data_IF_876193077859
#
_entry.id   IF_876193077859
#
_cell.length_a   1.000
_cell.length_b   1.000
_cell.length_c   1.000
_cell.angle_alpha   90.00
_cell.angle_beta   90.00
_cell.angle_gamma   90.00
#
_symmetry.space_group_name_H-M   'P 1'
#
loop_
_entity.id
_entity.type
_entity.pdbx_description
1 polymer ?
#
# COMPACT_ATOMS: atom_id res chain seq x y z
N UNK A 1 -8.74 -13.59 9.00
CA UNK A 1 -7.98 -14.35 7.94
C UNK A 1 -6.31 -14.07 7.89
N UNK A 2 -5.73 -12.94 7.90
CA UNK A 2 -4.60 -12.54 7.75
C UNK A 2 -3.75 -12.85 9.63
N UNK A 3 -5.37 -12.13 9.99
CA UNK A 3 -4.31 -11.72 11.82
C UNK A 3 -4.31 -13.65 12.23
N UNK A 4 -5.27 -14.27 12.05
CA UNK A 4 -4.98 -16.14 12.10
C UNK A 4 -3.72 -16.34 11.45
N UNK A 5 -3.28 -16.30 10.45
CA UNK A 5 -1.99 -16.90 9.81
C UNK A 5 -0.91 -15.63 10.26
N UNK A 6 -0.83 -15.14 11.52
CA UNK A 6 0.59 -14.15 12.02
C UNK A 6 0.84 -12.81 10.91
N UNK A 7 -0.35 -12.20 9.89
CA UNK A 7 -0.01 -11.36 9.01
C UNK A 7 -0.68 -10.37 9.97
N UNK A 8 0.05 -8.94 10.64
CA UNK A 8 -0.11 -7.67 10.89
C UNK A 8 -1.27 -6.85 9.70
N UNK A 9 -2.56 -6.84 10.51
CA UNK A 9 -3.73 -6.38 9.50
C UNK A 9 -4.23 -5.43 10.12
N UNK A 10 -4.50 -4.26 9.30
CA UNK A 10 -6.23 -2.92 9.86
C UNK A 10 -7.11 -2.98 8.94
N UNK A 11 -7.62 -2.81 9.07
CA UNK A 11 -9.08 -2.54 8.17
C UNK A 11 -9.46 -1.41 7.89
N UNK A 12 -10.02 -0.67 7.04
CA UNK A 12 -10.33 1.06 6.84
C UNK A 12 -11.58 0.62 5.92
N UNK A 13 -12.80 1.53 6.46
CA UNK A 13 -13.99 1.90 5.83
C UNK A 13 -14.43 3.13 5.89
N UNK A 14 -15.76 3.40 5.67
CA UNK A 14 -16.52 4.47 5.12
C UNK A 14 -16.38 5.34 6.55
N UNK A 15 -16.97 4.43 7.52
CA UNK A 15 -17.08 5.37 8.84
C UNK A 15 -15.75 5.89 9.77
N UNK A 16 -14.37 5.54 9.06
CA UNK A 16 -13.55 5.98 9.80
C UNK A 16 -13.45 7.38 9.88
N UNK A 17 -12.96 7.98 10.50
CA UNK A 17 -13.06 9.53 11.19
C UNK A 17 -11.70 9.80 10.39
N UNK A 18 -11.55 10.69 9.33
CA UNK A 18 -10.51 11.35 8.74
C UNK A 18 -9.51 11.48 9.69
N UNK A 19 -9.01 11.76 11.09
CA UNK A 19 -7.71 11.96 11.87
C UNK A 19 -7.49 10.60 12.04
N UNK A 20 -8.75 9.46 12.30
CA UNK A 20 -7.89 8.03 12.40
C UNK A 20 -7.13 7.38 11.07
N UNK A 21 -7.93 8.34 10.28
CA UNK A 21 -7.57 7.92 8.34
C UNK A 21 -6.04 7.95 8.35
N UNK A 22 -5.90 9.08 8.97
CA UNK A 22 -4.35 9.60 8.50
C UNK A 22 -3.49 9.08 9.32
N UNK A 23 -3.87 8.40 10.86
CA UNK A 23 -3.17 7.67 11.83
C UNK A 23 -3.17 6.37 11.22
N UNK A 24 -4.13 5.49 10.97
CA UNK A 24 -3.88 4.17 10.01
C UNK A 24 -2.85 4.29 8.53
N UNK A 25 -2.68 5.63 8.21
CA UNK A 25 -2.05 5.66 6.49
C UNK A 25 -0.16 5.79 7.11
N UNK A 26 -0.12 6.74 8.27
CA UNK A 26 1.11 6.89 8.82
C UNK A 26 1.41 5.45 9.98
N UNK A 27 0.95 4.52 10.08
CA UNK A 27 1.09 2.92 10.76
C UNK A 27 1.58 2.71 9.72
N UNK A 28 0.90 2.55 8.76
CA UNK A 28 1.26 1.54 7.59
C UNK A 28 2.63 1.95 7.09
N UNK A 29 2.76 3.58 6.89
CA UNK A 29 4.29 3.54 6.43
C UNK A 29 5.36 3.56 7.18
N UNK A 30 5.13 3.63 8.98
CA UNK A 30 6.26 3.23 10.03
C UNK A 30 6.18 1.60 9.93
N UNK A 31 5.54 0.58 9.44
CA UNK A 31 5.73 -0.56 9.14
C UNK A 31 5.20 -1.18 10.67
N UNK A 32 3.93 -0.23 11.21
CA UNK A 32 3.55 -1.06 12.31
C UNK A 32 2.52 -1.97 12.16
N UNK A 33 2.21 -2.51 10.69
CA UNK A 33 1.47 -3.41 10.53
C UNK A 33 1.58 -3.70 8.76
N UNK A 34 1.47 -4.71 8.13
CA UNK A 34 2.22 -4.91 6.85
C UNK A 34 0.90 -5.15 5.82
N UNK A 35 -0.36 -5.04 6.33
CA UNK A 35 -1.68 -5.30 4.97
C UNK A 35 -2.59 -4.24 5.73
N UNK A 36 -2.86 -3.50 4.55
CA UNK A 36 -4.01 -2.61 4.82
C UNK A 36 -5.39 -3.23 3.81
N UNK A 37 -6.79 -3.63 4.20
CA UNK A 37 -7.29 -3.62 4.00
C UNK A 37 -8.37 -2.48 3.98
N UNK A 38 -9.28 -2.46 2.51
CA UNK A 38 -10.22 -1.13 2.12
C UNK A 38 -11.36 -0.90 0.87
N UNK A 39 -12.34 -0.85 1.47
CA UNK A 39 -13.19 -1.17 0.37
C UNK A 39 -13.75 0.62 -0.73
N UNK A 40 -13.03 0.22 -1.20
CA UNK A 40 -13.21 1.59 -2.26
C UNK A 40 -12.88 3.35 -1.64
N UNK A 41 -11.73 3.12 -0.47
CA UNK A 41 -11.10 3.97 -0.02
C UNK A 41 -9.64 4.16 -0.44
N UNK A 42 -9.42 3.44 -0.95
CA UNK A 42 -7.48 3.36 -1.44
C UNK A 42 -7.61 4.10 -2.68
N UNK A 43 -8.40 5.24 -2.93
CA UNK A 43 -8.43 5.80 -4.36
C UNK A 43 -7.71 7.25 -4.16
N UNK A 44 -8.05 7.77 -3.54
CA UNK A 44 -7.44 9.69 -3.60
C UNK A 44 -7.15 9.88 -2.77
N UNK A 45 -6.23 10.76 -2.71
CA UNK A 45 -5.10 11.27 -1.48
C UNK A 45 -3.91 10.65 -1.51
N UNK A 46 -3.50 9.84 -0.94
CA UNK A 46 -2.65 8.72 -0.86
C UNK A 46 -1.45 8.37 -1.07
N UNK A 47 -0.47 9.23 -0.24
CA UNK A 47 0.78 8.85 -1.28
C UNK A 47 1.86 7.85 0.03
N UNK A 48 1.69 6.68 -0.55
CA UNK A 48 2.31 5.58 0.07
C UNK A 48 3.47 4.71 -0.98
N UNK A 49 4.48 5.56 -0.64
CA UNK A 49 5.90 5.00 -2.04
C UNK A 49 6.20 3.46 -1.15
N UNK A 50 5.57 3.35 0.04
CA UNK A 50 6.69 1.89 0.56
C UNK A 50 5.34 0.91 0.43
N UNK A 51 4.66 1.39 -0.37
CA UNK A 51 3.36 -0.10 -0.91
C UNK A 51 4.13 -0.66 -1.53
N UNK A 52 4.17 -1.72 -1.52
CA UNK A 52 5.03 -2.79 -2.49
C UNK A 52 4.35 -3.66 -3.79
N UNK A 53 2.70 -4.25 -3.10
CA UNK A 53 2.19 -4.87 -3.52
C UNK A 53 0.41 -4.32 -3.23
N UNK A 54 -0.14 -3.85 -4.60
CA UNK A 54 -1.53 -3.95 -4.22
C UNK A 54 -2.65 -4.99 -5.06
N UNK A 55 -3.82 -5.26 -4.42
CA UNK A 55 -4.15 -6.68 -4.60
C UNK A 55 -5.55 -5.96 -5.20
N UNK A 56 -6.17 -6.14 -5.55
CA UNK A 56 -7.91 -6.07 -5.88
C UNK A 56 -8.64 -7.18 -6.52
N UNK A 57 -9.06 -7.22 -5.41
CA UNK A 57 -10.21 -8.34 -5.00
C UNK A 57 -11.13 -8.51 -6.40
N UNK A 58 -12.58 -9.29 -6.52
CA UNK A 58 -13.43 -9.25 -7.58
C UNK A 58 -13.27 -8.09 -8.57
N UNK A 59 -12.09 -7.77 -8.92
CA UNK A 59 -11.28 -6.97 -9.97
C UNK A 59 -12.85 -7.33 -11.89
N UNK A 60 -13.48 -8.06 -11.78
CA UNK A 60 -14.20 -8.45 -12.87
C UNK A 60 -15.83 -7.63 -12.27
N UNK A 61 -15.50 -7.86 -11.37
CA UNK A 61 -17.65 -7.18 -10.94
C UNK A 61 -17.74 -5.99 -11.29
N UNK A 62 -19.04 -5.80 -11.90
CA UNK A 62 -19.22 -4.28 -12.07
C UNK A 62 -19.67 -3.63 -10.53
N UNK A 63 -19.22 -2.49 -10.77
CA UNK A 63 -19.13 -1.54 -9.43
C UNK A 63 -18.07 -0.74 -9.52
N UNK A 64 -18.04 0.36 -8.29
CA UNK A 64 -17.15 1.63 -8.28
C UNK A 64 -15.67 1.49 -8.49
N UNK A 65 -15.36 0.46 -8.36
CA UNK A 65 -14.28 -0.47 -8.80
C UNK A 65 -13.77 -1.04 -10.03
N UNK A 66 -14.62 -1.41 -10.65
CA UNK A 66 -14.87 -1.67 -12.10
C UNK A 66 -14.12 -0.68 -13.11
N UNK A 67 -14.69 0.47 -13.26
CA UNK A 67 -14.14 1.45 -14.08
C UNK A 67 -12.85 1.70 -13.93
N UNK A 68 -12.55 1.78 -15.58
CA UNK A 68 -10.74 1.62 -16.10
C UNK A 68 -10.17 2.70 -15.38
N UNK A 69 -10.86 4.21 -15.17
CA UNK A 69 -10.36 4.71 -13.98
C UNK A 69 -9.83 4.59 -13.22
N UNK A 70 -10.78 4.05 -11.93
CA UNK A 70 -10.36 3.50 -10.53
C UNK A 70 -9.31 2.75 -10.57
N UNK A 71 -9.51 1.36 -11.74
CA UNK A 71 -8.50 1.05 -11.72
C UNK A 71 -6.55 1.34 -11.99
N UNK A 72 -6.88 2.42 -12.69
CA UNK A 72 -5.53 2.81 -12.62
C UNK A 72 -4.99 3.20 -11.76
N UNK A 73 -6.22 4.25 -10.84
CA UNK A 73 -5.67 5.01 -9.68
C UNK A 73 -5.40 4.07 -8.86
N UNK A 74 -5.97 2.80 -8.64
CA UNK A 74 -5.67 2.25 -7.39
C UNK A 74 -4.19 1.17 -7.94
N UNK A 75 -4.28 0.87 -8.98
CA UNK A 75 -2.54 0.24 -9.81
C UNK A 75 -1.52 1.12 -9.76
N UNK A 76 -1.57 2.28 -9.88
CA UNK A 76 -0.80 3.83 -9.61
C UNK A 76 -0.18 3.37 -8.47
N UNK A 77 -0.77 3.27 -7.38
CA UNK A 77 -0.21 3.06 -5.84
C UNK A 77 1.13 2.29 -5.76
N UNK A 78 0.94 0.96 -6.33
CA UNK A 78 2.30 0.21 -6.37
C UNK A 78 3.20 0.98 -7.42
N UNK A 79 2.91 1.86 -8.09
CA UNK A 79 3.96 2.34 -9.01
C UNK A 79 5.12 3.38 -8.55
N UNK A 80 4.86 3.68 -7.15
CA UNK A 80 5.78 4.48 -6.82
C UNK A 80 7.11 3.20 -5.94
N UNK A 81 6.99 2.28 -5.99
CA UNK A 81 7.94 1.39 -5.05
C UNK A 81 8.48 0.98 -6.40
N UNK A 82 10.02 0.62 -6.36
CA UNK A 82 10.72 -0.15 -7.46
C UNK A 82 10.31 -1.53 -8.01
N UNK A 83 9.74 -2.02 -6.36
CA UNK A 83 9.78 -3.63 -6.87
C UNK A 83 8.14 -3.41 -6.58
N UNK A 84 7.26 -2.62 -6.90
CA UNK A 84 5.88 -2.24 -6.96
C UNK A 84 5.15 -3.24 -7.79
N UNK A 85 4.08 -3.94 -7.64
CA UNK A 85 3.02 -5.14 -8.27
C UNK A 85 1.95 -4.54 -8.12
N UNK A 86 1.37 -5.10 -9.01
CA UNK A 86 -0.42 -4.74 -8.77
C UNK A 86 -0.76 -6.27 -9.01
N UNK A 87 -2.12 -6.75 -8.57
CA UNK A 87 -2.51 -8.30 -9.00
C UNK A 87 -4.13 -7.75 -8.83
N UNK A 88 -4.81 -8.13 -10.07
CA UNK A 88 -5.99 -8.46 -10.12
C UNK A 88 -6.78 -9.54 -10.62
N UNK A 89 -7.40 -10.02 -8.78
CA UNK A 89 -8.05 -11.61 -8.85
C UNK A 89 -9.58 -11.39 -9.72
N UNK A 90 -9.53 -12.15 -10.23
CA UNK A 90 -11.03 -11.79 -11.51
C UNK A 90 -11.21 -13.36 -11.80
N UNK A 91 -12.56 -13.66 -12.23
CA UNK A 91 -12.95 -15.29 -12.95
C UNK A 91 -12.69 -14.84 -13.77
N UNK A 92 -13.13 -13.77 -14.97
CA UNK A 92 -13.13 -13.30 -16.34
C UNK A 92 -12.13 -11.78 -16.51
N UNK A 93 -11.75 -11.79 -17.60
CA UNK A 93 -10.99 -10.86 -18.54
C UNK A 93 -12.52 -9.69 -18.74
N UNK A 94 -11.97 -8.53 -18.30
CA UNK A 94 -12.88 -7.61 -18.59
C UNK A 94 -12.48 -6.30 -19.53
N UNK A 95 -13.33 -5.80 -19.93
CA UNK A 95 -12.39 -4.69 -21.18
C UNK A 95 -12.14 -3.31 -20.31
N UNK A 96 -12.57 -3.61 -18.94
CA UNK A 96 -11.93 -2.31 -18.13
C UNK A 96 -10.62 -3.04 -17.60
N UNK A 97 -10.59 -4.46 -17.26
CA UNK A 97 -9.08 -5.12 -16.65
C UNK A 97 -8.15 -4.80 -17.86
N UNK A 98 -8.85 -4.69 -18.99
CA UNK A 98 -7.40 -5.42 -20.02
C UNK A 98 -6.94 -3.68 -20.62
N UNK A 99 -7.80 -3.08 -20.64
CA UNK A 99 -7.50 -1.50 -20.83
C UNK A 99 -7.06 -0.61 -19.94
N UNK A 100 -6.46 -1.26 -18.52
CA UNK A 100 -6.08 -1.01 -17.28
C UNK A 100 -4.14 -1.43 -17.65
N UNK A 101 -4.10 -2.97 -18.07
CA UNK A 101 -3.28 -3.53 -18.02
C UNK A 101 -2.47 -2.63 -19.27
N UNK A 102 -3.01 -2.57 -20.46
CA UNK A 102 -2.40 -2.24 -21.81
C UNK A 102 -1.84 -0.29 -21.37
N UNK A 103 -2.43 -0.32 -20.91
CA UNK A 103 -2.41 1.86 -20.36
C UNK A 103 -1.26 1.66 -19.38
N UNK A 104 -1.12 0.47 -18.31
CA UNK A 104 0.07 0.63 -17.53
C UNK A 104 1.06 -0.26 -18.16
N UNK A 105 1.12 -0.90 -19.07
CA UNK A 105 2.05 -1.26 -19.57
C UNK A 105 2.84 -0.12 -20.72
N UNK A 106 2.31 0.56 -21.37
CA UNK A 106 2.65 1.72 -22.40
C UNK A 106 2.92 2.81 -21.67
N UNK A 107 2.64 3.13 -20.43
CA UNK A 107 3.52 4.06 -19.63
C UNK A 107 4.80 3.77 -18.92
N UNK A 108 4.83 2.52 -18.74
CA UNK A 108 5.99 1.72 -17.99
C UNK A 108 7.33 1.35 -19.28
N UNK A 109 6.92 1.25 -20.58
CA UNK A 109 7.80 1.33 -21.42
C UNK A 109 8.00 3.04 -21.88
N UNK A 110 7.21 3.64 -22.02
CA UNK A 110 7.44 5.03 -22.66
C UNK A 110 8.54 5.37 -21.20
N UNK A 111 8.10 5.27 -20.14
CA UNK A 111 9.11 5.52 -19.09
C UNK A 111 10.67 4.79 -19.17
N UNK A 112 10.47 3.73 -19.30
CA UNK A 112 11.77 2.47 -19.30
C UNK A 112 12.60 3.04 -20.29
N UNK A 113 11.98 3.79 -21.99
CA UNK A 113 12.60 4.21 -22.79
C UNK A 113 13.36 5.96 -22.71
N UNK A 114 12.24 6.50 -21.92
CA UNK A 114 13.14 7.88 -21.52
C UNK A 114 14.35 7.44 -20.27
N UNK A 115 14.10 6.80 -19.86
CA UNK A 115 14.92 6.26 -18.60
C UNK A 115 16.56 6.06 -19.24
N UNK A 116 16.25 5.14 -20.63
CA UNK A 116 17.83 4.90 -21.16
C UNK A 116 18.48 5.52 -21.97
N UNK A 117 17.18 6.69 -22.43
CA UNK A 117 17.87 7.87 -23.03
C UNK A 117 18.36 8.46 -22.85
N UNK A 118 18.30 8.79 -21.55
CA UNK A 118 18.55 10.24 -20.61
C UNK A 118 19.66 9.58 -19.76
N UNK A 119 20.03 8.00 -19.87
CA UNK A 119 20.77 7.24 -18.78
C UNK A 119 20.29 8.05 -16.84
N UNK A 120 19.13 7.62 -16.64
CA UNK A 120 18.46 8.12 -15.52
C UNK A 120 18.08 6.11 -14.89
N UNK A 121 18.41 6.30 -13.85
CA UNK A 121 17.81 4.85 -13.39
C UNK A 121 17.60 5.51 -12.04
N UNK A 122 16.24 4.30 -11.87
CA UNK A 122 14.91 4.58 -10.94
C UNK A 122 15.21 4.26 -9.51
N UNK A 123 15.09 5.37 -8.77
CA UNK A 123 15.59 5.40 -7.47
C UNK A 123 14.44 5.22 -6.91
N UNK A 124 14.73 4.61 -5.24
CA UNK A 124 13.52 4.80 -4.32
C UNK A 124 13.17 6.30 -4.01
N UNK A 125 12.12 6.16 -3.33
CA UNK A 125 11.26 7.81 -3.13
C UNK A 125 11.23 7.10 -1.22
N UNK A 126 12.45 7.53 -0.88
CA UNK A 126 12.39 8.19 0.17
C UNK A 126 12.26 9.40 0.95
N UNK A 127 10.52 9.05 1.28
CA UNK A 127 9.60 10.75 1.75
C UNK A 127 9.92 10.38 3.10
N UNK A 128 10.82 11.41 3.99
CA UNK A 128 10.82 11.56 5.12
C UNK A 128 8.80 11.73 5.91
N UNK A 129 9.21 10.84 6.66
CA UNK A 129 7.27 10.62 7.64
C UNK A 129 7.57 11.87 7.90
N UNK A 130 6.38 12.63 7.95
CA UNK A 130 6.24 14.22 8.92
C UNK A 130 6.11 14.53 10.65
N UNK A 131 7.12 14.08 11.05
CA UNK A 131 6.73 13.61 12.92
C UNK A 131 5.84 14.95 13.04
N UNK A 132 5.61 15.56 12.67
CA UNK A 132 4.74 17.00 13.08
C UNK A 132 3.11 16.67 13.10
N UNK A 133 2.35 15.21 12.32
CA UNK A 133 1.39 14.79 12.72
C UNK A 133 1.78 13.93 13.95
N UNK A 134 2.78 13.33 14.52
CA UNK A 134 2.71 12.53 15.58
C UNK A 134 2.72 13.30 16.91
N UNK A 135 2.78 14.38 17.28
CA UNK A 135 3.00 15.32 18.37
C UNK A 135 1.60 15.61 18.97
N UNK A 136 0.62 15.22 18.05
CA UNK A 136 -0.97 14.91 18.43
C UNK A 136 -1.49 13.74 18.82
N UNK A 137 -0.58 12.81 19.17
CA UNK A 137 -1.67 11.64 19.38
C UNK A 137 -1.72 11.47 21.33
N UNK A 138 -1.16 12.79 21.67
CA UNK A 138 -1.66 12.88 23.28
C UNK A 138 -2.81 13.35 23.81
N UNK A 139 -4.09 13.61 22.81
CA UNK A 139 -5.01 14.11 22.57
C UNK A 139 -5.77 12.20 22.54
N UNK A 140 -5.47 11.64 22.41
CA UNK A 140 -6.43 10.56 22.40
C UNK A 140 -6.20 9.51 23.27
N UNK A 141 -6.84 9.53 24.45
CA UNK A 141 -6.56 8.72 25.63
C UNK A 141 -6.94 6.65 25.47
N UNK A 142 -7.33 6.59 24.31
CA UNK A 142 -7.09 4.68 23.80
C UNK A 142 -6.20 4.33 22.93
N UNK A 143 -5.65 4.98 22.83
CA UNK A 143 -4.21 4.52 22.64
C UNK A 143 -3.44 3.31 23.42
N UNK A 144 -3.65 2.12 23.60
CA UNK A 144 -3.56 0.96 24.30
C UNK A 144 -1.63 1.01 24.33
N UNK A 145 -1.05 1.72 23.33
CA UNK A 145 0.67 1.83 23.40
C UNK A 145 0.79 2.70 22.66
N UNK A 146 2.19 3.41 23.85
CA UNK A 146 2.85 4.45 23.15
C UNK A 146 3.57 4.39 22.28
N UNK A 147 4.28 5.45 21.45
CA UNK A 147 4.99 4.84 20.02
C UNK A 147 6.19 4.41 20.23
N UNK A 148 6.55 4.19 21.49
CA UNK A 148 8.06 3.36 22.17
C UNK A 148 7.58 2.32 22.40
N UNK A 149 7.00 1.59 23.20
CA UNK A 149 6.42 0.21 23.19
C UNK A 149 6.24 -0.55 21.86
N UNK A 150 5.40 0.74 20.89
CA UNK A 150 5.51 -0.14 19.68
C UNK A 150 6.86 -0.18 18.74
N UNK A 151 7.77 0.70 18.60
CA UNK A 151 8.69 0.65 18.41
C UNK A 151 9.62 -0.31 18.51
N UNK A 152 9.76 -0.73 20.17
CA UNK A 152 10.59 -1.71 20.67
C UNK A 152 9.79 -2.97 20.40
N UNK A 153 8.90 -3.22 20.41
CA UNK A 153 8.01 -4.09 19.65
C UNK A 153 8.25 -4.83 18.02
N UNK A 154 8.51 -3.69 17.07
CA UNK A 154 8.82 -3.81 16.12
C UNK A 154 10.15 -4.11 15.94
N UNK A 155 11.30 -3.61 16.74
CA UNK A 155 12.65 -4.03 16.50
C UNK A 155 12.68 -4.95 17.15
N UNK A 156 12.35 -5.97 18.07
CA UNK A 156 12.45 -7.18 19.22
C UNK A 156 11.46 -8.35 17.68
N UNK A 157 10.41 -7.75 17.17
CA UNK A 157 9.85 -9.08 16.26
C UNK A 157 10.90 -9.06 14.87
N UNK A 158 11.68 -7.64 14.66
CA UNK A 158 12.70 -8.28 13.66
C UNK A 158 13.75 -8.47 14.22
N UNK A 159 14.02 -8.88 14.93
CA UNK A 159 15.32 -9.63 15.43
C UNK A 159 15.22 -11.16 15.66
N UNK A 160 14.06 -11.30 15.78
CA UNK A 160 13.20 -12.77 15.81
C UNK A 160 13.03 -13.52 14.44
N UNK A 161 13.07 -13.35 13.67
CA UNK A 161 12.58 -13.23 11.93
C UNK A 161 13.82 -12.88 11.34
N UNK A 162 15.28 -13.46 11.46
CA UNK A 162 16.56 -13.44 10.82
C UNK A 162 15.86 -13.64 9.36
N UNK A 163 16.56 -13.12 8.27
CA UNK A 163 16.65 -13.45 6.78
C UNK A 163 16.90 -14.85 6.49
N UNK A 164 16.67 -15.91 7.11
CA UNK A 164 16.44 -17.33 6.58
C UNK A 164 14.62 -17.69 6.48
N UNK A 165 13.89 -17.16 6.84
CA UNK A 165 12.73 -17.52 6.58
C UNK A 165 12.01 -17.55 5.19
N UNK A 166 12.29 -16.61 4.44
CA UNK A 166 11.60 -16.57 3.43
C UNK A 166 12.46 -16.89 1.98
N UNK A 167 12.90 -17.94 1.63
CA UNK A 167 13.33 -18.95 0.68
C UNK A 167 12.18 -19.88 0.37
N UNK A 168 11.29 -20.02 1.36
CA UNK A 168 10.48 -21.57 1.84
C UNK A 168 9.16 -21.62 1.64
N UNK A 169 8.74 -20.46 1.17
CA UNK A 169 7.76 -20.49 0.74
C UNK A 169 6.97 -20.04 -1.11
#
# INVERSE_FOLDING_TARGET
YFTKVGIRTRYIHSDVETLERIQIMQDLRLGLFDVLVGVNLLREGLDLPEVSLVAILDADKEGMLGSRRSMIQTVGRAARNLNGRAIMYADKMTKSMQATIDETNYRREKQMKYNADHGKVPQALNKKISENLVGRSKDFPDAKYTHKEILQEVAETKATYGSEDIEKI
#
